data_IF_843443596825
#
_entry.id   IF_843443596825
#
_cell.length_a   1.000
_cell.length_b   1.000
_cell.length_c   1.000
_cell.angle_alpha   90.00
_cell.angle_beta   90.00
_cell.angle_gamma   90.00
#
_symmetry.space_group_name_H-M   'P 1'
#
loop_
_entity.id
_entity.type
_entity.pdbx_description
1 polymer ?
#
# COMPACT_ATOMS: atom_id res chain seq x y z
N UNK A 1 -32.81 -5.85 4.43
CA UNK A 1 -32.08 -5.88 3.33
C UNK A 1 -30.68 -5.65 3.84
N UNK A 2 -29.80 -6.48 3.16
CA UNK A 2 -27.95 -6.79 3.83
C UNK A 2 -27.01 -5.91 2.96
N UNK A 3 -27.55 -4.86 2.71
CA UNK A 3 -26.64 -3.69 1.95
C UNK A 3 -26.27 -4.31 0.74
N UNK A 4 -26.02 -5.02 0.05
CA UNK A 4 -26.13 -5.91 -1.18
C UNK A 4 -26.70 -4.71 -1.95
N UNK A 5 -26.13 -4.42 -3.38
CA UNK A 5 -26.40 -4.12 -4.32
C UNK A 5 -26.14 -5.01 -5.63
N UNK A 6 -26.68 -4.67 -6.70
CA UNK A 6 -26.45 -5.48 -7.96
C UNK A 6 -24.71 -5.55 -8.60
N UNK A 7 -24.31 -4.60 -8.13
CA UNK A 7 -22.92 -4.57 -8.50
C UNK A 7 -21.92 -5.64 -7.46
N UNK A 8 -22.40 -5.64 -6.17
CA UNK A 8 -22.14 -6.68 -5.14
C UNK A 8 -21.95 -8.02 -6.02
N UNK A 9 -23.27 -8.73 -6.67
CA UNK A 9 -23.26 -10.01 -6.81
C UNK A 9 -23.15 -10.29 -8.26
N UNK A 10 -23.14 -9.31 -9.30
CA UNK A 10 -22.10 -9.14 -10.35
C UNK A 10 -20.67 -9.34 -10.20
N UNK A 11 -20.04 -8.62 -8.89
CA UNK A 11 -18.48 -8.81 -8.51
C UNK A 11 -18.18 -10.41 -8.20
N UNK A 12 -19.19 -10.61 -6.68
CA UNK A 12 -19.42 -11.86 -6.62
C UNK A 12 -19.48 -13.10 -7.43
N UNK A 13 -20.09 -12.67 -8.73
CA UNK A 13 -20.43 -14.17 -9.86
C UNK A 13 -19.33 -13.94 -10.80
N UNK A 14 -18.33 -12.46 -10.67
CA UNK A 14 -17.30 -12.96 -11.95
C UNK A 14 -17.91 -11.80 -13.14
N UNK A 15 -18.80 -11.59 -13.62
CA UNK A 15 -19.59 -11.24 -14.54
C UNK A 15 -19.15 -9.78 -15.12
N UNK A 16 -17.87 -9.58 -15.50
CA UNK A 16 -17.40 -8.33 -16.01
C UNK A 16 -18.49 -7.58 -16.70
N UNK A 17 -18.68 -7.76 -17.63
CA UNK A 17 -19.42 -7.07 -18.56
C UNK A 17 -20.86 -6.64 -18.13
N UNK A 18 -21.95 -7.34 -16.80
CA UNK A 18 -22.40 -7.18 -15.83
C UNK A 18 -21.84 -5.99 -15.16
N UNK A 19 -20.44 -6.03 -14.81
CA UNK A 19 -20.15 -4.78 -13.50
C UNK A 19 -19.34 -3.71 -14.31
N UNK A 20 -19.08 -3.67 -15.59
CA UNK A 20 -18.82 -2.66 -16.87
C UNK A 20 -20.27 -2.12 -16.97
N UNK A 21 -21.39 -2.59 -17.34
CA UNK A 21 -22.60 -1.77 -17.72
C UNK A 21 -23.33 -1.10 -16.49
N UNK A 22 -22.71 -1.88 -14.88
CA UNK A 22 -23.41 -0.79 -13.69
C UNK A 22 -22.55 0.22 -13.45
N UNK A 23 -21.06 0.04 -13.03
CA UNK A 23 -20.25 0.97 -13.61
C UNK A 23 -20.65 2.35 -14.60
N UNK A 24 -20.95 1.94 -15.76
CA UNK A 24 -21.10 3.03 -16.53
C UNK A 24 -22.32 3.85 -16.04
N UNK A 25 -23.66 3.17 -15.72
CA UNK A 25 -24.65 3.19 -15.60
C UNK A 25 -24.73 4.37 -14.23
N UNK A 26 -23.96 4.40 -13.60
CA UNK A 26 -23.11 5.23 -12.42
C UNK A 26 -23.86 4.83 -11.04
N UNK A 27 -23.46 3.39 -11.19
CA UNK A 27 -23.70 2.76 -9.67
C UNK A 27 -22.53 2.97 -8.83
N UNK A 28 -23.00 3.07 -7.64
CA UNK A 28 -21.48 3.53 -6.92
C UNK A 28 -21.02 2.24 -6.17
N UNK A 29 -20.18 2.63 -6.76
CA UNK A 29 -18.42 1.53 -6.38
C UNK A 29 -18.36 1.51 -5.44
N UNK A 30 -18.38 1.95 -3.86
CA UNK A 30 -18.20 2.13 -2.75
C UNK A 30 -18.98 1.95 -2.04
N UNK A 31 -20.47 1.53 -2.62
CA UNK A 31 -21.44 1.05 -1.95
C UNK A 31 -20.98 0.41 -0.86
N UNK A 32 -21.03 0.15 0.88
CA UNK A 32 -21.05 -0.95 1.62
C UNK A 32 -22.02 -2.09 1.90
N UNK A 33 -22.35 -3.07 1.75
CA UNK A 33 -22.82 -4.16 2.26
C UNK A 33 -22.36 -3.87 4.04
N UNK A 34 -23.68 -4.32 5.52
CA UNK A 34 -23.90 -4.69 6.12
C UNK A 34 -22.20 -4.74 7.13
N UNK A 35 -21.57 -5.14 6.42
CA UNK A 35 -19.95 -5.97 7.25
C UNK A 35 -18.88 -4.94 6.59
N UNK A 36 -19.66 -3.86 6.13
CA UNK A 36 -18.59 -2.66 5.38
C UNK A 36 -17.50 -2.97 4.63
N UNK A 37 -18.32 -4.37 3.52
CA UNK A 37 -17.36 -4.77 2.31
C UNK A 37 -18.21 -4.26 0.92
N UNK A 38 -17.04 -3.12 -0.14
CA UNK A 38 -17.65 -3.24 -0.87
C UNK A 38 -17.54 -4.42 -2.28
N UNK A 39 -17.95 -3.51 -3.30
CA UNK A 39 -18.25 -4.66 -4.46
C UNK A 39 -16.75 -5.14 -4.72
N UNK A 40 -15.41 -4.60 -5.06
CA UNK A 40 -14.41 -4.58 -5.02
C UNK A 40 -13.87 -5.98 -4.18
N UNK A 41 -14.05 -6.02 -3.21
CA UNK A 41 -13.79 -6.90 -1.90
C UNK A 41 -14.27 -8.32 -2.37
N UNK A 42 -15.17 -8.21 -3.23
CA UNK A 42 -16.19 -9.76 -3.58
C UNK A 42 -15.50 -10.09 -4.96
N UNK A 43 -14.73 -9.40 -5.59
CA UNK A 43 -14.46 -9.69 -6.67
C UNK A 43 -12.81 -10.15 -6.29
N UNK A 44 -11.93 -9.95 -5.58
CA UNK A 44 -10.87 -10.79 -4.71
C UNK A 44 -11.03 -11.76 -3.95
N UNK A 45 -12.31 -11.78 -3.20
CA UNK A 45 -12.58 -13.24 -2.44
C UNK A 45 -12.72 -14.23 -3.05
N UNK A 46 -13.46 -13.97 -4.87
CA UNK A 46 -13.82 -15.11 -5.18
C UNK A 46 -12.85 -14.92 -6.54
N UNK A 47 -11.28 -14.95 -6.27
CA UNK A 47 -10.35 -14.79 -7.54
C UNK A 47 -10.87 -14.02 -8.82
N UNK A 48 -11.76 -13.10 -9.24
CA UNK A 48 -11.98 -13.14 -10.29
C UNK A 48 -11.44 -11.78 -10.86
N UNK A 49 -10.39 -11.87 -11.19
CA UNK A 49 -9.03 -11.18 -11.69
C UNK A 49 -9.85 -9.60 -12.16
N UNK A 50 -10.13 -10.14 -13.40
CA UNK A 50 -10.85 -9.27 -14.89
C UNK A 50 -11.48 -8.46 -13.58
N UNK A 51 -12.41 -9.11 -12.74
CA UNK A 51 -13.45 -7.84 -12.14
C UNK A 51 -12.70 -6.76 -11.52
N UNK A 52 -11.72 -7.58 -10.89
CA UNK A 52 -10.61 -6.91 -9.52
C UNK A 52 -9.72 -5.73 -10.38
N UNK A 53 -8.99 -5.93 -11.39
CA UNK A 53 -8.56 -5.10 -12.18
C UNK A 53 -9.20 -4.19 -12.82
N UNK A 54 -10.53 -4.46 -13.40
CA UNK A 54 -11.27 -3.46 -13.57
C UNK A 54 -11.40 -2.48 -12.73
N UNK A 55 -12.30 -2.92 -11.74
CA UNK A 55 -12.64 -1.65 -10.43
C UNK A 55 -11.26 -1.10 -9.93
N UNK A 56 -10.01 -1.61 -9.69
CA UNK A 56 -9.13 -1.17 -8.91
C UNK A 56 -8.87 0.07 -10.21
N UNK A 57 -9.15 0.43 -11.16
CA UNK A 57 -9.05 1.45 -11.95
C UNK A 57 -10.04 2.54 -11.68
N UNK A 58 -11.26 2.26 -11.17
CA UNK A 58 -12.21 3.04 -10.33
C UNK A 58 -11.68 3.57 -9.34
N UNK A 59 -12.66 4.49 -8.56
CA UNK A 59 -12.76 5.23 -6.95
C UNK A 59 -12.91 3.79 -6.15
N UNK A 60 -11.93 3.91 -5.22
CA UNK A 60 -11.81 2.88 -4.16
C UNK A 60 -10.81 3.82 -2.92
N UNK A 61 -11.59 3.28 -1.88
CA UNK A 61 -10.86 3.60 -0.54
C UNK A 61 -9.55 3.26 -0.27
N UNK A 62 -8.38 2.91 -0.42
CA UNK A 62 -7.48 2.38 -0.27
C UNK A 62 -6.72 2.27 1.11
N UNK A 63 -7.34 3.20 2.18
CA UNK A 63 -6.64 2.60 3.56
C UNK A 63 -7.76 1.98 3.88
N UNK A 64 -9.41 2.08 4.25
CA UNK A 64 -10.14 1.71 4.27
C UNK A 64 -9.71 -0.05 3.79
N UNK A 65 -9.85 -0.70 2.33
CA UNK A 65 -8.98 -1.92 2.06
C UNK A 65 -7.79 -2.15 2.70
N UNK A 66 -7.20 -1.37 3.15
CA UNK A 66 -5.87 -1.91 3.78
C UNK A 66 -5.81 -2.18 5.34
N UNK A 67 -6.88 -1.87 5.78
CA UNK A 67 -7.14 -2.36 7.02
C UNK A 67 -7.96 -3.64 6.97
N UNK A 68 -8.74 -4.25 5.90
CA UNK A 68 -9.08 -5.36 6.24
C UNK A 68 -8.49 -6.12 5.55
N UNK A 69 -7.62 -7.04 6.93
CA UNK A 69 -6.49 -7.70 6.29
C UNK A 69 -7.01 -9.30 5.80
N UNK A 70 -8.47 -9.61 5.59
CA UNK A 70 -9.29 -10.30 4.43
C UNK A 70 -8.78 -10.20 2.91
N UNK A 71 -8.90 -8.47 2.78
CA UNK A 71 -9.05 -8.50 1.31
C UNK A 71 -7.33 -8.15 0.74
N UNK A 72 -6.52 -7.81 2.07
CA UNK A 72 -4.91 -7.57 1.50
C UNK A 72 -4.51 -8.98 0.97
N UNK A 73 -5.17 -10.46 2.00
CA UNK A 73 -4.79 -11.48 1.73
C UNK A 73 -4.89 -11.74 0.55
N UNK A 74 -6.47 -11.64 0.04
CA UNK A 74 -7.37 -11.63 -1.38
C UNK A 74 -6.18 -11.66 -2.47
N UNK A 75 -5.85 -10.14 -2.01
CA UNK A 75 -5.10 -9.66 -3.36
C UNK A 75 -3.76 -10.10 -3.12
N UNK A 76 -3.39 -11.02 -2.45
CA UNK A 76 -2.27 -11.57 -2.84
C UNK A 76 -2.66 -12.64 -3.55
N UNK A 77 -3.54 -13.46 -2.83
CA UNK A 77 -4.13 -14.86 -3.94
C UNK A 77 -3.90 -14.62 -5.03
N UNK A 78 -4.81 -13.35 -5.41
CA UNK A 78 -5.38 -12.83 -6.90
C UNK A 78 -3.88 -12.68 -7.81
N UNK A 79 -2.59 -11.96 -6.91
CA UNK A 79 -1.19 -12.06 -7.71
C UNK A 79 -0.73 -13.39 -8.05
N UNK A 80 -0.61 -14.59 -7.75
CA UNK A 80 -0.11 -15.41 -7.63
C UNK A 80 0.03 -16.20 -8.90
N UNK A 81 -0.99 -15.69 -9.97
CA UNK A 81 -1.14 -16.32 -11.34
C UNK A 81 -0.77 -15.40 -12.24
N UNK A 82 -0.73 -13.83 -11.75
CA UNK A 82 -0.56 -12.77 -12.76
C UNK A 82 0.95 -11.58 -12.06
N UNK A 83 2.08 -12.54 -12.03
CA UNK A 83 3.04 -11.53 -11.54
C UNK A 83 2.54 -10.31 -10.57
N UNK A 84 1.93 -11.00 -9.72
CA UNK A 84 1.37 -9.80 -8.89
C UNK A 84 0.52 -8.53 -9.63
N UNK A 85 0.33 -8.44 -10.92
CA UNK A 85 -0.02 -7.47 -11.39
C UNK A 85 -1.36 -6.45 -10.63
N UNK A 86 -2.35 -7.48 -9.83
CA UNK A 86 -3.59 -6.62 -9.26
C UNK A 86 -3.25 -6.06 -7.97
N UNK A 87 -1.81 -6.34 -7.65
CA UNK A 87 -1.22 -6.01 -6.24
C UNK A 87 -0.51 -4.33 -6.82
N UNK A 88 -0.10 -4.81 -7.89
CA UNK A 88 0.45 -3.64 -8.65
C UNK A 88 -0.02 -2.54 -9.25
N UNK A 89 -1.30 -3.06 -9.72
CA UNK A 89 -2.52 -1.92 -9.98
C UNK A 89 -3.23 -1.28 -8.78
N UNK A 90 -3.16 -2.16 -7.64
CA UNK A 90 -3.52 -1.60 -6.20
C UNK A 90 -2.85 -0.60 -6.01
N UNK A 91 -1.16 -0.82 -5.48
CA UNK A 91 -0.37 0.42 -5.23
C UNK A 91 -0.16 1.78 -6.50
N UNK A 92 0.00 1.38 -7.33
CA UNK A 92 -0.37 2.87 -8.84
C UNK A 92 -1.63 3.47 -8.46
N UNK A 93 -2.98 2.94 -8.30
CA UNK A 93 -4.12 3.62 -8.19
C UNK A 93 -4.37 4.55 -7.13
N UNK A 94 -3.42 4.13 -6.11
CA UNK A 94 -3.47 4.69 -5.00
C UNK A 94 -3.24 6.05 -4.89
N UNK A 95 -3.47 7.00 -3.79
CA UNK A 95 -3.27 8.40 -3.99
C UNK A 95 -1.95 8.62 -3.26
N UNK A 96 -1.73 7.69 -2.72
CA UNK A 96 0.34 7.84 -2.01
C UNK A 96 0.80 6.79 -2.30
N UNK A 97 0.78 6.44 -3.90
CA UNK A 97 1.45 4.67 -4.07
C UNK A 97 3.17 4.05 -3.18
N UNK A 98 3.76 4.99 -2.76
CA UNK A 98 5.12 4.84 -2.03
C UNK A 98 4.34 4.58 -0.59
N UNK A 99 3.48 5.14 0.38
CA UNK A 99 3.35 4.90 1.29
C UNK A 99 2.41 4.28 1.13
N UNK A 100 1.62 3.41 0.63
CA UNK A 100 0.38 2.49 -0.19
C UNK A 100 1.73 1.09 0.19
N UNK A 101 2.30 1.24 -0.73
CA UNK A 101 3.61 -0.10 -1.45
C UNK A 101 4.09 -0.37 0.10
N UNK A 102 4.78 0.84 0.88
CA UNK A 102 5.38 0.65 2.34
C UNK A 102 4.77 -0.34 3.50
N UNK A 103 3.60 0.59 3.14
CA UNK A 103 2.61 -0.16 4.48
C UNK A 103 2.18 -1.88 3.86
N UNK A 104 2.00 -1.43 2.93
CA UNK A 104 1.30 -3.04 2.71
C UNK A 104 2.50 -4.13 2.65
N UNK A 105 3.92 -4.04 2.60
CA UNK A 105 5.11 -4.51 2.67
C UNK A 105 4.89 -4.85 4.26
N UNK A 106 4.78 -4.14 5.04
CA UNK A 106 4.55 -4.43 6.46
C UNK A 106 3.83 -5.03 6.98
N UNK A 107 2.41 -4.84 6.61
CA UNK A 107 0.55 -5.46 6.31
C UNK A 107 1.07 -7.49 6.06
N UNK A 108 1.81 -7.42 4.85
CA UNK A 108 2.25 -8.54 4.45
C UNK A 108 3.31 -9.34 5.51
N UNK A 109 4.28 -8.84 6.15
CA UNK A 109 5.27 -9.42 6.73
C UNK A 109 4.31 -9.86 7.71
N UNK A 110 3.93 -8.77 8.54
CA UNK A 110 2.76 -8.96 10.05
C UNK A 110 1.97 -10.48 9.40
N UNK A 111 1.47 -10.81 8.54
CA UNK A 111 0.47 -12.02 8.14
C UNK A 111 1.35 -12.98 7.57
N UNK A 112 2.25 -13.05 7.20
CA UNK A 112 3.48 -14.42 7.10
C UNK A 112 4.16 -14.84 8.38
N UNK A 113 4.52 -13.93 9.28
CA UNK A 113 4.28 -14.48 10.69
C UNK A 113 3.10 -15.19 11.59
N UNK A 114 2.00 -14.77 11.23
CA UNK A 114 1.14 -15.20 11.96
C UNK A 114 0.47 -16.47 10.70
N UNK A 115 0.31 -16.30 9.62
CA UNK A 115 0.10 -17.32 8.75
C UNK A 115 1.38 -18.83 7.92
N UNK A 116 1.12 -19.60 8.93
CA UNK A 116 2.12 -20.61 8.41
C UNK A 116 2.28 -21.87 6.78
N UNK A 117 0.86 -21.49 6.47
CA UNK A 117 0.85 -22.02 5.59
C UNK A 117 1.21 -21.28 4.47
N UNK A 118 0.81 -19.70 4.22
CA UNK A 118 1.29 -19.31 3.40
C UNK A 118 2.42 -18.50 3.33
N UNK A 119 3.18 -18.30 4.32
CA UNK A 119 4.16 -17.47 4.88
C UNK A 119 5.33 -17.34 3.61
N UNK A 120 5.86 -17.79 2.80
CA UNK A 120 6.26 -18.02 1.72
C UNK A 120 6.04 -16.61 0.69
N UNK A 121 4.30 -17.45 0.30
CA UNK A 121 3.72 -16.43 -0.62
C UNK A 121 3.42 -15.13 -0.13
N UNK A 122 3.40 -14.72 0.88
CA UNK A 122 3.46 -13.57 2.04
C UNK A 122 4.81 -12.97 1.74
N UNK A 123 5.88 -13.57 2.17
CA UNK A 123 6.65 -12.99 2.17
C UNK A 123 7.33 -12.39 1.11
N UNK A 124 6.87 -13.23 -0.18
CA UNK A 124 7.84 -13.15 -1.55
C UNK A 124 6.43 -11.46 -2.21
N UNK A 125 5.52 -11.55 -1.60
CA UNK A 125 4.46 -10.46 -2.09
C UNK A 125 4.91 -9.02 -1.23
N UNK A 126 5.34 -8.97 0.08
CA UNK A 126 6.04 -8.12 0.92
C UNK A 126 7.27 -7.47 0.20
N UNK A 127 8.25 -8.67 -0.15
CA UNK A 127 9.58 -8.32 -0.85
C UNK A 127 9.19 -7.65 -2.07
N UNK A 128 8.12 -8.01 -2.84
CA UNK A 128 7.75 -7.45 -4.35
C UNK A 128 6.82 -5.94 -4.24
N UNK A 129 6.75 -5.88 -3.29
CA UNK A 129 6.03 -4.23 -2.74
C UNK A 129 6.90 -3.46 -2.37
N UNK A 130 7.86 -3.61 -1.37
CA UNK A 130 9.09 -2.90 -1.22
C UNK A 130 9.80 -2.70 -2.12
N UNK A 131 9.86 -3.57 -3.19
CA UNK A 131 10.75 -3.03 -4.34
C UNK A 131 10.06 -2.11 -5.18
N UNK A 132 8.83 -2.24 -5.02
CA UNK A 132 8.05 -1.00 -5.94
C UNK A 132 8.13 -0.01 -5.23
N UNK A 133 8.07 0.31 -4.19
CA UNK A 133 8.97 1.70 -3.09
C UNK A 133 10.11 2.02 -3.67
N UNK A 134 10.98 1.37 -3.74
CA UNK A 134 12.13 1.59 -4.18
C UNK A 134 12.45 2.43 -5.42
N UNK A 135 11.24 1.85 -6.21
CA UNK A 135 10.93 1.92 -7.95
C UNK A 135 10.58 3.73 -7.69
N UNK A 136 9.50 3.20 -7.29
CA UNK A 136 8.86 4.38 -7.17
C UNK A 136 9.70 5.57 -6.33
N UNK A 137 10.48 5.33 -5.24
CA UNK A 137 10.74 6.53 -4.80
C UNK A 137 11.73 6.45 -5.64
N UNK A 138 13.18 6.19 -6.40
CA UNK A 138 13.69 6.41 -7.27
C UNK A 138 13.43 7.18 -8.82
N UNK A 139 12.37 6.87 -8.94
CA UNK A 139 11.39 7.95 -9.92
C UNK A 139 11.44 9.13 -9.54
N UNK A 140 10.53 9.08 -8.18
CA UNK A 140 10.11 10.56 -7.78
C UNK A 140 11.49 10.90 -7.29
N UNK A 141 12.37 10.58 -6.70
CA UNK A 141 13.78 11.54 -6.25
C UNK A 141 14.57 12.09 -7.37
N UNK A 142 14.90 11.42 -8.76
CA UNK A 142 15.17 11.50 -9.99
C UNK A 142 14.64 12.94 -10.59
N UNK A 143 13.09 12.92 -10.44
CA UNK A 143 12.37 14.24 -11.40
C UNK A 143 12.21 15.48 -10.45
N UNK A 144 12.08 15.09 -9.39
CA UNK A 144 11.92 16.08 -8.34
C UNK A 144 12.41 16.17 -6.74
N UNK A 145 12.09 16.97 -6.14
CA UNK A 145 13.27 16.99 -4.99
C UNK A 145 13.08 16.24 -3.79
N UNK A 146 13.68 15.20 -3.69
CA UNK A 146 13.31 14.20 -2.59
C UNK A 146 13.04 14.65 -1.44
N UNK A 147 14.09 15.64 -0.72
CA UNK A 147 13.48 16.38 0.61
C UNK A 147 12.28 16.53 0.43
N UNK A 148 11.03 17.54 -0.25
CA UNK A 148 9.97 17.95 -0.26
C UNK A 148 9.04 16.02 -0.50
N UNK A 149 9.47 15.24 -1.14
CA UNK A 149 8.85 14.07 -0.66
C UNK A 149 8.94 13.44 0.70
N UNK A 150 9.82 13.56 1.00
CA UNK A 150 9.85 13.32 2.61
C UNK A 150 9.17 13.80 3.71
N UNK A 151 9.29 14.93 3.56
CA UNK A 151 8.52 15.58 4.03
C UNK A 151 7.20 15.56 4.34
N UNK A 152 6.30 15.08 3.09
CA UNK A 152 5.02 14.91 2.47
C UNK A 152 4.82 13.86 3.92
N UNK A 153 3.47 14.80 4.40
CA UNK A 153 2.65 13.76 5.34
C UNK A 153 1.44 12.65 5.23
N UNK A 154 1.49 11.57 5.88
CA UNK A 154 0.51 10.84 5.55
C UNK A 154 -0.87 11.16 5.84
N UNK A 155 -1.85 10.09 5.82
CA UNK A 155 -3.04 11.11 6.27
C UNK A 155 -3.37 11.14 8.13
N UNK A 156 -2.44 10.61 8.62
CA UNK A 156 -2.05 10.72 10.25
C UNK A 156 -1.39 12.04 10.60
N UNK A 157 -0.98 12.64 9.07
CA UNK A 157 0.25 14.12 9.51
C UNK A 157 1.23 13.55 9.61
N UNK A 158 1.65 12.06 9.33
CA UNK A 158 3.50 12.01 9.94
C UNK A 158 4.04 12.62 8.52
N UNK A 159 5.27 12.65 8.87
CA UNK A 159 5.96 12.21 7.54
C UNK A 159 6.20 11.10 6.74
N UNK A 160 6.66 10.72 5.65
CA UNK A 160 6.77 10.10 4.71
C UNK A 160 8.16 9.30 5.25
N UNK A 161 9.33 10.00 6.03
CA UNK A 161 10.44 9.54 6.54
C UNK A 161 9.95 9.03 7.68
N UNK A 162 9.43 9.52 8.32
CA UNK A 162 9.06 8.75 9.71
C UNK A 162 8.27 7.08 9.45
N UNK A 163 7.39 7.16 8.85
CA UNK A 163 7.08 5.79 8.23
C UNK A 163 8.25 5.27 7.65
N UNK A 164 9.22 5.86 6.67
CA UNK A 164 10.01 4.59 6.40
C UNK A 164 11.19 4.28 6.87
N UNK A 165 11.13 4.98 8.30
CA UNK A 165 11.69 4.27 9.27
C UNK A 165 11.46 3.43 10.23
N UNK A 166 9.60 3.84 10.62
CA UNK A 166 9.00 2.72 11.53
C UNK A 166 8.86 1.13 10.38
N UNK A 167 9.24 1.43 9.52
CA UNK A 167 8.89 0.26 8.04
C UNK A 167 9.86 -0.72 8.46
N UNK A 168 10.97 -0.10 9.09
CA UNK A 168 12.13 -0.63 9.27
C UNK A 168 12.71 -2.12 9.35
N UNK A 169 11.90 -3.17 9.01
CA UNK A 169 12.16 -4.37 8.69
C UNK A 169 12.44 -4.82 7.58
N UNK A 170 13.77 -3.95 6.65
CA UNK A 170 14.14 -3.71 5.42
C UNK A 170 15.74 -3.58 5.96
N UNK A 171 16.20 -4.48 5.90
CA UNK A 171 18.04 -4.28 5.36
C UNK A 171 18.03 -3.76 3.88
N UNK A 172 17.27 -4.45 3.32
CA UNK A 172 16.97 -4.08 1.36
C UNK A 172 17.13 -2.89 1.22
N UNK A 173 15.66 -1.86 1.72
CA UNK A 173 14.83 -0.73 1.53
C UNK A 173 16.16 0.33 1.88
N UNK A 174 17.33 0.26 3.02
CA UNK A 174 18.08 1.27 3.44
C UNK A 174 19.79 0.97 2.41
N UNK A 175 19.65 -0.63 2.14
CA UNK A 175 21.32 -0.99 1.49
C UNK A 175 20.92 -0.12 0.12
N UNK A 176 20.07 -0.20 -0.88
CA UNK A 176 19.43 0.57 -1.90
C UNK A 176 18.96 1.72 -1.84
N UNK A 177 18.98 2.53 -0.72
CA UNK A 177 19.04 3.74 -0.79
C UNK A 177 20.13 4.35 -0.44
N UNK A 178 21.38 3.67 -0.69
CA UNK A 178 22.76 4.69 -1.00
C UNK A 178 22.28 6.28 -1.51
N UNK A 179 21.84 6.07 -2.64
CA UNK A 179 21.25 6.80 -3.35
C UNK A 179 20.88 7.72 -2.87
N UNK A 180 19.54 7.74 -2.48
CA UNK A 180 18.38 8.85 -1.46
C UNK A 180 18.94 8.96 -0.36
N UNK A 181 19.94 8.49 0.72
CA UNK A 181 20.44 8.82 1.89
C UNK A 181 21.56 9.35 1.24
N UNK A 182 22.23 9.86 0.45
CA UNK A 182 23.55 10.36 -0.01
C UNK A 182 23.06 11.81 -0.36
N UNK A 183 21.55 12.32 -0.35
CA UNK A 183 21.15 13.50 -0.88
C UNK A 183 21.82 14.41 1.04
N UNK A 184 22.08 15.25 0.55
CA UNK A 184 22.63 16.30 1.66
C UNK A 184 21.37 16.73 2.66
N UNK A 185 20.16 17.11 1.61
CA UNK A 185 19.52 17.47 2.37
C UNK A 185 18.50 15.85 3.18
N UNK A 186 18.74 14.97 3.37
CA UNK A 186 18.54 13.62 3.81
C UNK A 186 19.02 13.56 4.65
N UNK A 187 20.38 13.19 4.46
CA UNK A 187 21.53 13.17 5.70
C UNK A 187 21.13 14.45 6.32
N UNK A 188 20.99 15.74 6.57
CA UNK A 188 20.69 16.69 7.53
C UNK A 188 19.29 16.80 7.91
N UNK A 189 18.64 16.59 7.52
CA UNK A 189 17.14 15.91 8.10
C UNK A 189 17.33 14.72 9.00
N UNK A 190 17.70 13.49 8.21
CA UNK A 190 18.04 12.58 9.43
C UNK A 190 19.45 12.98 10.71
N UNK A 191 20.47 13.43 10.26
CA UNK A 191 21.26 14.39 11.26
C UNK A 191 20.26 14.97 12.43
N UNK A 192 19.27 16.32 12.25
CA UNK A 192 18.69 16.81 12.51
C UNK A 192 17.43 15.84 13.60
N UNK A 193 16.67 14.81 13.20
CA UNK A 193 15.77 13.64 13.98
C UNK A 193 17.24 13.14 14.84
N UNK A 194 18.27 12.82 14.55
CA UNK A 194 19.24 11.76 15.20
C UNK A 194 19.76 13.03 16.45
N UNK A 195 20.20 14.03 15.92
CA UNK A 195 20.75 14.89 17.22
C UNK A 195 19.34 15.63 17.87
N UNK A 196 18.04 16.08 17.73
CA UNK A 196 16.83 16.34 18.71
C UNK A 196 16.02 15.26 19.17
N UNK A 197 16.53 13.71 19.45
CA UNK A 197 16.44 12.65 19.87
C UNK A 197 17.79 12.88 21.11
N UNK A 198 18.96 13.28 21.15
CA UNK A 198 19.88 14.00 21.57
C UNK A 198 20.14 15.39 22.09
N UNK A 199 18.98 15.34 23.32
CA UNK A 199 18.95 16.57 24.01
C UNK A 199 20.59 16.72 25.51
N UNK A 200 21.56 17.38 24.27
CA UNK A 200 22.50 17.56 25.19
C UNK A 200 22.51 18.90 26.03
N UNK A 201 21.64 18.29 26.82
CA UNK A 201 21.57 19.26 28.03
C UNK A 201 22.65 18.56 29.33
N UNK A 202 23.81 18.11 28.52
CA UNK A 202 25.05 17.84 29.58
C UNK A 202 25.37 19.60 29.55
N UNK A 203 24.70 20.28 30.95
CA UNK A 203 25.11 21.69 31.11
C UNK A 203 26.45 22.07 31.34
N UNK A 204 26.59 22.99 31.05
CA UNK A 204 27.72 23.84 31.01
C UNK A 204 28.30 23.57 32.68
N UNK A 205 29.70 22.91 32.65
CA UNK A 205 30.51 23.17 33.77
C UNK A 205 31.23 24.03 33.63
N UNK A 206 31.70 25.04 33.73
CA UNK A 206 33.15 26.26 34.09
C UNK A 206 33.77 25.92 32.99
#
# INVERSE_FOLDING_TARGET
KNGWTGLHYATKAGHLNVVKLFVKSSADELAETKEGKVPLCFAASNNHIECLRFLLKHKHDTHQLMEDRRFVFDLMVCGKGTDNEPLQEFILQSPAPIDTAVKLSSLYRDMSEKEKERAKDLCNVAVFSENMAVELLGISASEYNAAILLKAKDNRGRPLLDVLIENEQVSLVLLHFKEVVSYASVQRYLTEIWTASVDWSFGGFL
#
